data_IF_384948311923
#
_entry.id   IF_384948311923
#
_cell.length_a   1.000
_cell.length_b   1.000
_cell.length_c   1.000
_cell.angle_alpha   90.00
_cell.angle_beta   90.00
_cell.angle_gamma   90.00
#
_symmetry.space_group_name_H-M   'P 1'
#
loop_
_entity.id
_entity.type
_entity.pdbx_description
1 polymer ?
#
# COMPACT_ATOMS: atom_id res chain seq x y z
N UNK A 1 32.05 -6.26 0.12
CA UNK A 1 30.71 -6.08 -0.69
C UNK A 1 29.58 -5.34 0.54
N UNK A 2 29.63 -4.78 1.66
CA UNK A 2 28.85 -4.01 2.51
C UNK A 2 27.22 -4.13 2.09
N UNK A 3 26.80 -5.15 2.63
CA UNK A 3 25.42 -5.16 3.18
C UNK A 3 24.24 -4.12 3.63
N UNK A 4 24.05 -3.61 2.34
CA UNK A 4 23.33 -2.19 2.66
C UNK A 4 22.40 -2.80 3.88
N UNK A 5 22.54 -2.53 5.73
CA UNK A 5 21.85 -2.10 6.47
C UNK A 5 20.20 -2.45 5.95
N UNK A 6 19.22 -3.59 5.81
CA UNK A 6 17.97 -3.12 4.96
C UNK A 6 17.34 -2.17 6.21
N UNK A 7 16.85 -1.09 5.69
CA UNK A 7 16.68 -0.36 6.21
C UNK A 7 14.49 -0.90 6.89
N UNK A 8 14.18 -0.47 8.06
CA UNK A 8 13.01 -0.30 8.70
C UNK A 8 11.51 -0.41 7.49
N UNK A 9 10.54 -1.33 6.92
CA UNK A 9 9.94 -1.23 5.56
C UNK A 9 8.96 0.31 6.00
N UNK A 10 9.03 -0.02 7.12
CA UNK A 10 8.26 1.73 7.45
C UNK A 10 8.99 3.13 6.72
N UNK A 11 10.33 2.84 7.34
CA UNK A 11 11.18 4.52 7.02
C UNK A 11 11.40 4.01 5.21
N UNK A 12 11.00 3.19 4.63
CA UNK A 12 11.59 2.79 2.66
C UNK A 12 10.16 3.53 2.31
N UNK A 13 8.34 3.13 3.04
CA UNK A 13 7.63 3.64 2.57
C UNK A 13 7.42 5.37 2.76
N UNK A 14 7.76 5.87 3.95
CA UNK A 14 7.69 7.22 3.84
C UNK A 14 8.78 7.76 3.20
N UNK A 15 9.69 7.41 2.66
CA UNK A 15 10.91 7.72 1.94
C UNK A 15 10.63 7.70 0.43
N UNK A 16 9.86 6.88 0.40
CA UNK A 16 9.30 6.61 -1.26
C UNK A 16 7.68 7.31 -1.29
N UNK A 17 7.48 7.52 -0.28
CA UNK A 17 6.11 8.42 -0.13
C UNK A 17 6.43 10.37 -0.53
N UNK A 18 7.67 10.37 -0.27
CA UNK A 18 8.11 12.02 -0.51
C UNK A 18 8.72 12.30 -1.36
N UNK A 19 9.45 10.92 -1.89
CA UNK A 19 10.14 10.91 -3.61
C UNK A 19 9.21 11.26 -4.73
N UNK A 20 7.76 10.29 -4.54
CA UNK A 20 6.38 10.62 -5.03
C UNK A 20 6.05 12.56 -5.29
N UNK A 21 5.98 12.33 -3.88
CA UNK A 21 5.31 13.76 -4.20
C UNK A 21 6.60 14.89 -4.35
N UNK A 22 7.43 14.83 -4.21
CA UNK A 22 8.40 15.78 -4.79
C UNK A 22 8.38 15.93 -6.42
N UNK A 23 8.39 14.20 -6.93
CA UNK A 23 8.35 14.41 -8.85
C UNK A 23 7.09 14.68 -8.95
N UNK A 24 5.77 14.49 -8.36
CA UNK A 24 4.78 14.94 -8.48
C UNK A 24 4.81 16.45 -9.07
N UNK A 25 5.15 17.02 -7.68
CA UNK A 25 5.18 18.79 -8.04
C UNK A 25 6.75 19.47 -9.10
N UNK A 26 7.43 18.38 -9.59
CA UNK A 26 8.18 18.65 -10.69
C UNK A 26 7.98 18.21 -12.17
N UNK A 27 6.89 17.74 -12.38
CA UNK A 27 6.27 16.65 -13.48
C UNK A 27 4.93 17.19 -13.54
N UNK A 28 4.86 18.37 -14.67
CA UNK A 28 3.44 18.71 -15.61
C UNK A 28 3.12 17.41 -16.19
N UNK A 29 3.83 16.38 -16.28
CA UNK A 29 3.26 15.36 -17.17
C UNK A 29 2.97 13.85 -16.01
N UNK A 30 2.61 13.64 -15.15
CA UNK A 30 2.32 12.67 -13.92
C UNK A 30 2.32 11.54 -14.58
N UNK A 31 1.91 11.19 -16.13
CA UNK A 31 1.16 9.79 -16.75
C UNK A 31 2.50 9.43 -17.57
N UNK A 32 2.94 10.59 -18.35
CA UNK A 32 4.37 10.12 -18.93
C UNK A 32 5.57 9.42 -18.41
N UNK A 33 5.83 10.48 -17.36
CA UNK A 33 6.75 9.58 -16.37
C UNK A 33 7.10 8.39 -15.98
N UNK A 34 7.89 7.81 -16.46
CA UNK A 34 8.21 6.22 -16.38
C UNK A 34 8.88 6.25 -14.77
N UNK A 35 9.92 7.62 -14.61
CA UNK A 35 10.58 7.39 -13.25
C UNK A 35 9.62 7.91 -12.26
N UNK A 36 8.14 8.49 -12.52
CA UNK A 36 7.23 8.64 -11.66
C UNK A 36 6.52 6.98 -11.47
N UNK A 37 6.20 6.59 -12.47
CA UNK A 37 5.75 4.60 -12.58
C UNK A 37 6.56 4.06 -11.81
N UNK A 38 8.06 4.05 -11.85
CA UNK A 38 9.12 3.01 -11.47
C UNK A 38 8.60 3.39 -9.95
N UNK A 39 8.62 4.83 -9.30
CA UNK A 39 8.30 4.96 -7.30
C UNK A 39 7.11 4.22 -6.80
N UNK A 40 5.68 4.57 -7.83
CA UNK A 40 4.98 4.49 -7.46
C UNK A 40 4.89 2.10 -7.50
N UNK A 41 5.30 1.68 -8.50
CA UNK A 41 5.57 0.48 -8.46
C UNK A 41 6.67 0.19 -7.40
N UNK A 42 7.66 0.67 -6.94
CA UNK A 42 8.47 0.34 -5.43
C UNK A 42 7.78 0.66 -4.13
N UNK A 43 7.11 1.79 -4.24
CA UNK A 43 5.86 1.77 -2.83
C UNK A 43 4.77 0.54 -2.80
N UNK A 44 4.19 0.32 -4.16
CA UNK A 44 3.39 -0.42 -3.95
C UNK A 44 3.79 -1.75 -3.09
N UNK A 45 4.98 -2.19 -4.07
CA UNK A 45 5.74 -3.63 -3.77
C UNK A 45 6.65 -3.57 -2.09
N UNK A 46 6.84 -2.16 -1.44
CA UNK A 46 6.83 -1.84 0.23
C UNK A 46 5.64 -2.36 1.03
N UNK A 47 4.91 -1.45 0.22
CA UNK A 47 3.18 -2.02 1.32
C UNK A 47 2.56 -3.18 0.95
N UNK A 48 2.76 -4.18 -0.09
CA UNK A 48 2.84 -5.48 0.26
C UNK A 48 3.68 -5.91 1.08
N UNK A 49 4.96 -5.97 0.99
CA UNK A 49 5.97 -6.59 1.93
C UNK A 49 5.19 -6.44 3.64
N UNK A 50 5.34 -5.00 3.83
CA UNK A 50 4.09 -4.93 4.98
C UNK A 50 3.42 -5.51 5.38
N UNK A 51 1.90 -5.71 4.50
CA UNK A 51 1.39 -6.62 4.36
C UNK A 51 1.21 -8.08 4.91
N UNK A 52 2.51 -8.30 3.79
CA UNK A 52 2.57 -9.80 3.82
C UNK A 52 3.15 -10.05 5.61
N UNK A 53 3.92 -9.75 5.95
CA UNK A 53 4.65 -9.54 7.36
C UNK A 53 3.19 -9.79 8.61
N UNK A 54 2.28 -8.67 8.21
CA UNK A 54 1.28 -8.47 9.40
C UNK A 54 0.92 -9.90 8.58
N UNK A 55 0.50 -10.37 8.01
CA UNK A 55 -0.43 -11.56 7.84
C UNK A 55 0.80 -12.74 8.22
N UNK A 56 1.76 -12.55 8.38
CA UNK A 56 2.62 -14.33 9.02
C UNK A 56 2.37 -13.33 10.02
N UNK A 57 2.54 -12.60 10.81
CA UNK A 57 2.41 -12.43 12.11
C UNK A 57 0.94 -12.91 12.70
N UNK A 58 -0.01 -12.65 12.23
CA UNK A 58 -1.15 -12.91 12.49
C UNK A 58 -1.12 -14.34 12.03
N UNK A 59 -1.29 -14.87 11.67
CA UNK A 59 -0.99 -16.67 11.47
C UNK A 59 0.27 -17.00 12.30
N UNK A 60 1.29 -16.32 12.93
CA UNK A 60 2.30 -17.20 14.01
C UNK A 60 1.14 -16.79 15.38
N UNK A 61 0.86 -15.72 15.79
CA UNK A 61 -0.45 -15.33 16.95
C UNK A 61 -1.29 -16.31 16.62
N UNK A 62 -1.55 -17.22 15.67
CA UNK A 62 -2.73 -17.77 15.37
C UNK A 62 -3.20 -19.37 16.03
N UNK A 63 -2.71 -19.23 17.33
CA UNK A 63 -3.42 -20.29 17.89
C UNK A 63 -4.31 -20.32 19.43
N UNK A 64 -4.76 -18.52 19.55
CA UNK A 64 -5.85 -18.71 19.86
C UNK A 64 -7.19 -17.37 19.87
N UNK A 65 -7.38 -17.87 18.38
CA UNK A 65 -8.47 -16.95 17.72
C UNK A 65 -9.20 -17.79 16.27
N UNK A 66 -9.92 -18.93 16.48
CA UNK A 66 -10.51 -19.32 15.53
C UNK A 66 -11.76 -18.22 15.71
N UNK A 67 -12.75 -18.24 14.68
CA UNK A 67 -13.85 -17.71 14.66
C UNK A 67 -13.49 -16.07 14.68
N UNK A 68 -13.70 -15.40 13.16
CA UNK A 68 -15.25 -15.25 12.16
C UNK A 68 -14.49 -14.90 10.88
N UNK A 69 -14.59 -15.42 9.95
CA UNK A 69 -14.51 -15.00 8.40
C UNK A 69 -15.62 -12.91 8.49
N UNK A 70 -14.02 -12.39 8.61
CA UNK A 70 -14.60 -10.97 8.08
C UNK A 70 -15.99 -10.68 7.11
N UNK A 71 -16.69 -10.82 7.04
CA UNK A 71 -18.07 -10.49 5.89
C UNK A 71 -17.69 -9.56 5.09
N UNK A 72 -17.93 -10.21 3.79
CA UNK A 72 -17.89 -9.25 1.91
C UNK A 72 -17.93 -7.81 2.64
N UNK A 73 -17.51 -6.95 1.88
CA UNK A 73 -17.64 -5.16 2.15
C UNK A 73 -18.84 -5.67 1.08
N UNK A 74 -20.61 -4.63 2.08
CA UNK A 74 -21.38 -4.57 1.60
C UNK A 74 -21.49 -4.03 0.42
N UNK A 75 -21.94 -4.45 -0.79
CA UNK A 75 -22.46 -3.30 -1.69
C UNK A 75 -22.94 -2.38 -1.46
N UNK A 76 -22.39 -0.95 -1.78
CA UNK A 76 -22.83 0.24 -1.89
C UNK A 76 -24.42 0.17 -1.88
N UNK A 77 -25.29 1.14 -0.98
CA UNK A 77 -26.36 0.69 -1.15
C UNK A 77 -26.63 1.99 -2.55
N UNK A 78 -27.13 2.01 -3.88
CA UNK A 78 -27.44 2.81 -4.55
C UNK A 78 -27.80 4.23 -4.52
N UNK A 79 -27.44 5.08 -5.58
CA UNK A 79 -28.43 6.24 -4.87
C UNK A 79 -29.62 6.07 -5.37
N UNK A 80 -30.68 6.14 -4.81
CA UNK A 80 -32.30 6.36 -5.29
C UNK A 80 -32.61 7.18 -5.95
N UNK A 81 -32.73 7.26 -7.10
CA UNK A 81 -33.57 8.26 -7.71
C UNK A 81 -34.83 8.70 -7.46
N UNK A 82 -34.67 10.06 -6.56
CA UNK A 82 -35.85 10.43 -6.16
C UNK A 82 -36.46 11.39 -7.79
N UNK A 83 -37.54 11.04 -8.76
CA UNK A 83 -38.16 11.70 -9.44
C UNK A 83 -39.47 12.12 -8.85
N UNK A 84 -40.11 13.34 -8.54
CA UNK A 84 -41.22 13.72 -8.47
C UNK A 84 -40.86 15.48 -8.36
#
# INVERSE_FOLDING_TARGET
MAKKKKEPLETDIKRLQEKVGARKAKTDNAEGDASLRALHKRLKRAQRRKRALALRLAHARGKKKEAKPAAAPAPAPAPAVAAS
#
